data_IF_882217942455
#
_entry.id   IF_882217942455
#
_cell.length_a   1.000
_cell.length_b   1.000
_cell.length_c   1.000
_cell.angle_alpha   90.00
_cell.angle_beta   90.00
_cell.angle_gamma   90.00
#
_symmetry.space_group_name_H-M   'P 1'
#
loop_
_entity.id
_entity.type
_entity.pdbx_description
1 polymer ?
#
# COMPACT_ATOMS: atom_id res chain seq x y z
N UNK A 1 -21.88 7.92 4.00
CA UNK A 1 -20.66 8.16 3.14
C UNK A 1 -21.52 7.18 1.97
N UNK A 2 -20.65 7.64 0.56
CA UNK A 2 -21.44 6.69 -0.43
C UNK A 2 -20.24 6.31 -1.03
N UNK A 3 -20.15 4.59 -1.34
CA UNK A 3 -19.50 4.47 -2.18
C UNK A 3 -18.97 3.18 -1.46
N UNK A 4 -19.02 1.71 -1.61
CA UNK A 4 -18.20 0.44 -0.53
C UNK A 4 -17.20 -0.28 -1.29
N UNK A 5 -15.98 0.71 -2.38
CA UNK A 5 -14.94 0.22 -2.84
C UNK A 5 -13.61 0.71 -1.28
N UNK A 6 -12.49 0.38 -1.58
CA UNK A 6 -11.38 0.49 -0.94
C UNK A 6 -11.54 1.44 -0.14
N UNK A 7 -11.73 2.84 -0.59
CA UNK A 7 -11.46 3.98 -0.62
C UNK A 7 -12.70 4.21 0.68
N UNK A 8 -14.10 3.93 0.64
CA UNK A 8 -15.04 3.96 1.32
C UNK A 8 -15.05 3.17 2.79
N UNK A 9 -14.27 2.16 2.44
CA UNK A 9 -14.05 1.17 3.45
C UNK A 9 -12.71 1.67 4.47
N UNK A 10 -11.88 1.85 3.89
CA UNK A 10 -10.46 2.74 4.46
C UNK A 10 -11.11 4.10 5.28
N UNK A 11 -12.04 4.89 4.98
CA UNK A 11 -12.66 5.89 5.49
C UNK A 11 -13.74 5.85 6.52
N UNK A 12 -14.38 4.99 6.28
CA UNK A 12 -15.45 4.54 7.85
C UNK A 12 -14.35 3.61 8.47
N UNK A 13 -13.78 2.98 8.45
CA UNK A 13 -12.73 1.64 9.46
C UNK A 13 -11.74 3.46 10.24
N UNK A 14 -11.45 4.24 9.39
CA UNK A 14 -10.85 5.34 9.51
C UNK A 14 -11.20 6.51 11.15
N UNK A 15 -12.64 6.73 10.30
CA UNK A 15 -13.30 7.84 11.21
C UNK A 15 -14.37 6.72 12.80
N UNK A 16 -13.98 5.21 12.41
CA UNK A 16 -14.31 4.84 13.62
C UNK A 16 -13.25 4.33 14.34
N UNK A 17 -12.18 4.19 13.77
CA UNK A 17 -10.77 4.54 15.02
C UNK A 17 -10.49 5.71 15.54
N UNK A 18 -10.72 6.63 15.09
CA UNK A 18 -10.84 7.87 15.66
C UNK A 18 -12.28 8.27 16.43
N UNK A 19 -12.96 7.33 16.82
CA UNK A 19 -14.43 7.20 17.86
C UNK A 19 -15.27 7.92 17.21
N UNK A 20 -15.43 8.02 15.56
CA UNK A 20 -16.80 8.70 15.48
C UNK A 20 -17.88 7.61 14.83
N UNK A 21 -18.94 7.53 16.23
CA UNK A 21 -19.87 5.92 16.04
C UNK A 21 -20.93 6.16 14.97
N UNK A 22 -21.56 7.54 14.50
CA UNK A 22 -22.19 7.73 13.54
C UNK A 22 -22.28 7.85 12.43
N UNK A 23 -21.37 6.85 11.78
CA UNK A 23 -21.01 6.74 10.25
C UNK A 23 -21.78 5.54 9.79
N UNK A 24 -22.72 5.69 8.47
CA UNK A 24 -22.89 4.95 8.03
C UNK A 24 -22.19 5.22 5.91
N UNK A 25 -22.13 3.65 6.01
CA UNK A 25 -21.60 3.62 4.43
C UNK A 25 -22.96 3.12 3.09
N UNK A 26 -23.20 3.81 2.67
CA UNK A 26 -23.96 3.01 1.62
C UNK A 26 -23.45 2.58 0.43
N UNK A 27 -23.36 1.12 -0.15
CA UNK A 27 -23.33 1.22 -1.33
C UNK A 27 -24.51 0.45 -1.94
N UNK A 28 -24.26 0.55 -3.50
CA UNK A 28 -25.28 -0.06 -3.90
C UNK A 28 -25.42 -1.24 -4.53
N UNK A 29 -24.32 -2.03 -4.57
CA UNK A 29 -24.00 -3.69 -5.13
C UNK A 29 -23.21 -3.81 -3.67
N UNK A 30 -22.59 -4.73 -3.90
CA UNK A 30 -21.55 -5.56 -3.21
C UNK A 30 -20.50 -4.27 -2.97
N UNK A 31 -19.75 -4.91 -1.57
CA UNK A 31 -18.60 -4.37 -1.17
C UNK A 31 -17.71 -4.73 -2.45
N UNK A 32 -16.50 -3.36 -2.31
CA UNK A 32 -15.47 -3.62 -3.26
C UNK A 32 -15.30 -4.49 -5.17
N UNK A 33 -17.22 -4.43 -5.48
CA UNK A 33 -17.73 -5.39 -6.70
C UNK A 33 -16.76 -4.11 -7.66
N UNK A 34 -16.70 -2.43 -7.66
CA UNK A 34 -16.18 -1.79 -9.06
C UNK A 34 -14.54 -2.16 -8.70
N UNK A 35 -14.26 -0.59 -9.26
CA UNK A 35 -12.57 -1.07 -9.42
C UNK A 35 -11.53 -1.88 -8.13
N UNK A 36 -12.02 -1.59 -7.13
CA UNK A 36 -11.19 -2.27 -6.01
C UNK A 36 -10.81 -3.65 -6.57
N UNK A 37 -12.27 -4.15 -6.93
CA UNK A 37 -12.21 -6.04 -7.50
C UNK A 37 -11.11 -5.65 -8.97
N UNK A 38 -10.88 -4.66 -9.41
CA UNK A 38 -9.87 -5.14 -10.42
C UNK A 38 -8.72 -4.69 -10.36
N UNK A 39 -8.07 -4.09 -9.40
CA UNK A 39 -6.86 -4.10 -8.34
C UNK A 39 -5.95 -5.07 -8.93
N UNK A 40 -4.89 -5.04 -8.89
CA UNK A 40 -3.79 -5.82 -9.51
C UNK A 40 -3.02 -6.92 -7.90
N UNK A 41 -3.33 -6.04 -7.13
CA UNK A 41 -3.24 -6.53 -5.65
C UNK A 41 -1.64 -6.34 -5.21
N UNK A 42 -0.86 -5.71 -6.37
CA UNK A 42 0.65 -5.17 -6.15
C UNK A 42 0.21 -4.24 -5.27
N UNK A 43 1.32 -4.71 -3.73
CA UNK A 43 1.75 -3.26 -2.90
C UNK A 43 2.45 -3.76 -2.91
N UNK A 44 3.46 -1.94 -3.43
CA UNK A 44 4.75 -1.74 -3.18
C UNK A 44 5.35 0.06 -2.11
N UNK A 45 6.13 -0.12 -1.48
CA UNK A 45 5.98 1.26 -0.40
C UNK A 45 7.40 2.23 -1.68
N UNK A 46 7.69 1.90 -2.24
CA UNK A 46 8.74 3.11 -3.24
C UNK A 46 8.03 3.75 -4.21
N UNK A 47 7.47 5.00 -3.80
CA UNK A 47 7.32 6.11 -4.75
C UNK A 47 8.30 7.06 -5.55
N UNK A 48 8.10 7.72 -6.03
CA UNK A 48 8.89 8.81 -6.45
C UNK A 48 8.45 10.21 -5.98
N UNK A 49 7.02 10.09 -5.15
CA UNK A 49 6.67 10.81 -4.23
C UNK A 49 6.68 11.13 -2.47
N UNK A 50 7.23 11.74 -1.87
CA UNK A 50 7.62 10.95 -0.38
C UNK A 50 6.21 10.50 0.28
N UNK A 51 5.37 11.59 0.00
CA UNK A 51 4.10 11.59 0.23
C UNK A 51 3.08 10.20 0.35
N UNK A 52 2.99 9.87 -0.89
CA UNK A 52 2.51 8.31 -1.56
C UNK A 52 3.61 7.42 -0.74
N UNK A 53 4.64 7.24 -0.96
CA UNK A 53 5.39 6.67 0.04
C UNK A 53 4.84 6.13 1.38
N UNK A 54 5.04 7.28 2.02
CA UNK A 54 4.44 7.12 3.78
C UNK A 54 2.95 6.60 3.38
N UNK A 55 2.40 6.90 2.81
CA UNK A 55 0.88 6.53 2.74
C UNK A 55 0.83 4.66 2.50
N UNK A 56 1.75 4.57 1.48
CA UNK A 56 2.29 2.64 1.22
C UNK A 56 2.84 2.25 2.28
N UNK A 57 3.85 2.63 3.42
CA UNK A 57 4.53 2.36 4.10
C UNK A 57 3.32 2.10 5.49
N UNK A 58 2.28 3.60 5.75
CA UNK A 58 1.63 3.24 6.68
C UNK A 58 0.31 1.93 6.26
N UNK A 59 -0.09 2.15 4.79
CA UNK A 59 -1.03 0.40 4.59
C UNK A 59 -0.62 -0.69 4.90
N UNK A 60 0.37 -0.81 4.44
CA UNK A 60 1.72 -2.04 5.02
C UNK A 60 1.08 -2.45 6.24
N UNK A 61 1.61 -1.31 7.44
CA UNK A 61 1.87 -1.59 9.04
C UNK A 61 -0.31 -1.62 9.08
N UNK A 62 -0.90 -1.14 8.45
CA UNK A 62 -2.42 -1.26 8.91
C UNK A 62 -2.73 -2.92 8.42
N UNK A 63 -2.52 -2.74 7.19
CA UNK A 63 -3.03 -4.69 7.29
C UNK A 63 -2.67 -5.16 8.06
N UNK A 64 -1.14 -5.55 8.48
CA UNK A 64 -0.94 -6.25 9.54
C UNK A 64 -2.13 -6.05 11.02
N UNK A 65 -2.07 -4.91 11.58
CA UNK A 65 -3.29 -4.27 12.26
C UNK A 65 -4.16 -5.37 11.97
N UNK A 66 -4.42 -5.21 10.97
CA UNK A 66 -6.28 -5.50 10.65
C UNK A 66 -6.49 -7.00 10.63
N UNK A 67 -4.89 -8.05 10.04
CA UNK A 67 -5.63 -9.13 10.42
C UNK A 67 -5.12 -9.80 11.94
N UNK A 68 -4.11 -9.12 12.77
CA UNK A 68 -4.15 -9.13 14.67
C UNK A 68 -5.46 -8.98 14.88
N UNK A 69 -5.96 -7.77 14.21
CA UNK A 69 -7.74 -7.69 15.48
C UNK A 69 -8.80 -8.20 15.14
N UNK A 70 -7.90 -8.42 13.70
CA UNK A 70 -9.93 -9.32 12.83
C UNK A 70 -9.84 -10.79 13.03
N UNK A 71 -8.72 -11.35 13.30
CA UNK A 71 -8.65 -12.60 13.08
C UNK A 71 -8.20 -13.30 11.73
N UNK A 72 -8.82 -12.20 10.76
CA UNK A 72 -9.07 -12.44 9.06
C UNK A 72 -7.93 -11.82 8.39
N UNK A 73 -7.18 -13.11 7.89
CA UNK A 73 -6.08 -12.89 6.64
C UNK A 73 -6.61 -11.90 5.29
N UNK A 74 -5.67 -10.66 5.31
CA UNK A 74 -5.99 -9.65 4.43
C UNK A 74 -5.10 -10.38 2.81
N UNK A 75 -4.55 -11.47 3.35
CA UNK A 75 -3.82 -12.46 2.20
C UNK A 75 -2.99 -11.42 1.45
N UNK A 76 -1.72 -10.38 2.38
CA UNK A 76 -0.78 -9.65 2.17
C UNK A 76 0.13 -10.76 2.10
N UNK A 77 1.25 -10.60 1.34
CA UNK A 77 2.57 -11.72 1.62
C UNK A 77 3.92 -10.44 1.44
N UNK A 78 4.60 -10.74 2.72
CA UNK A 78 5.78 -9.55 1.93
C UNK A 78 7.01 -10.03 1.53
N UNK A 79 6.39 -10.78 0.66
CA UNK A 79 7.67 -11.49 -0.39
C UNK A 79 9.00 -10.62 -0.64
N UNK A 80 8.61 -9.28 -0.49
CA UNK A 80 9.50 -8.14 -0.96
C UNK A 80 9.62 -7.89 -2.81
N UNK A 81 10.20 -7.12 -3.37
CA UNK A 81 10.48 -7.08 -5.04
C UNK A 81 11.82 -6.80 -5.55
N UNK A 82 12.29 -6.59 -6.51
CA UNK A 82 13.15 -6.84 -7.48
C UNK A 82 12.97 -5.50 -8.35
N UNK A 83 13.53 -4.56 -8.64
CA UNK A 83 13.79 -3.95 -9.76
C UNK A 83 15.10 -3.86 -10.29
N UNK A 84 14.85 -3.95 -11.71
CA UNK A 84 15.96 -4.97 -12.63
C UNK A 84 15.89 -3.78 -13.63
N UNK A 85 17.76 -3.63 -13.68
CA UNK A 85 17.89 -2.59 -15.14
C UNK A 85 18.18 -3.32 -16.01
N UNK A 86 18.04 -3.21 -17.18
CA UNK A 86 18.53 -3.70 -18.59
C UNK A 86 19.69 -2.95 -19.04
N UNK A 87 20.05 -1.67 -19.18
CA UNK A 87 21.08 -0.83 -19.22
C UNK A 87 21.66 0.06 -18.01
N UNK A 88 22.07 1.02 -18.37
CA UNK A 88 22.87 2.26 -17.71
C UNK A 88 22.26 3.26 -17.10
N UNK A 89 21.49 3.81 -18.07
CA UNK A 89 20.39 4.38 -17.62
C UNK A 89 19.23 4.10 -16.97
N UNK A 90 18.76 3.02 -16.84
CA UNK A 90 18.23 2.17 -16.03
C UNK A 90 18.69 2.27 -14.56
N UNK A 91 20.10 1.66 -14.78
CA UNK A 91 20.85 1.32 -13.59
C UNK A 91 21.12 2.61 -12.81
N UNK A 92 21.10 3.41 -13.31
CA UNK A 92 21.38 5.28 -12.83
C UNK A 92 20.25 5.80 -12.48
N UNK A 93 18.81 5.44 -12.64
CA UNK A 93 17.63 5.43 -12.16
C UNK A 93 17.39 4.83 -10.83
N UNK A 94 17.86 3.67 -10.96
CA UNK A 94 17.26 2.71 -9.53
C UNK A 94 18.54 3.14 -8.86
N UNK A 95 19.85 3.65 -9.02
CA UNK A 95 20.26 4.14 -7.54
C UNK A 95 20.25 5.43 -7.22
N UNK A 96 19.24 6.28 -7.66
CA UNK A 96 18.64 7.54 -7.11
C UNK A 96 17.38 7.05 -6.79
N UNK A 97 16.39 6.17 -7.25
CA UNK A 97 15.47 5.74 -6.08
C UNK A 97 15.80 5.25 -4.61
N UNK A 98 17.10 4.29 -5.39
CA UNK A 98 17.48 4.07 -3.94
C UNK A 98 17.96 5.19 -2.48
N UNK A 99 18.82 5.82 -3.29
CA UNK A 99 18.80 7.26 -2.22
C UNK A 99 17.74 7.88 -2.17
N UNK A 100 16.57 8.07 -2.74
CA UNK A 100 15.39 8.48 -2.01
C UNK A 100 14.84 7.97 -0.69
N UNK A 101 14.46 6.26 -1.20
CA UNK A 101 14.21 5.65 0.06
C UNK A 101 15.09 5.65 0.66
N UNK A 102 16.67 5.60 1.25
CA UNK A 102 16.85 6.22 2.37
C UNK A 102 16.69 7.17 3.51
N UNK A 103 16.98 8.30 2.04
CA UNK A 103 16.20 9.70 2.93
C UNK A 103 14.79 9.66 3.06
N UNK A 104 13.92 8.35 2.96
CA UNK A 104 12.56 8.55 3.52
C UNK A 104 12.50 7.46 4.49
N UNK A 105 13.56 6.90 4.78
CA UNK A 105 14.00 5.38 6.26
C UNK A 105 13.43 4.51 5.85
N UNK A 106 13.49 3.90 4.51
CA UNK A 106 12.91 2.54 3.79
C UNK A 106 14.03 1.79 3.66
N UNK A 107 14.24 0.77 4.04
CA UNK A 107 15.62 0.21 3.96
C UNK A 107 15.57 -0.39 2.50
N UNK A 108 16.57 -0.53 1.91
CA UNK A 108 16.71 -1.41 0.38
C UNK A 108 17.72 -1.76 0.11
N UNK A 109 18.04 -3.21 0.23
CA UNK A 109 19.43 -4.04 0.20
C UNK A 109 19.41 -4.55 -1.56
N UNK A 110 20.85 -4.02 -1.90
CA UNK A 110 21.52 -4.01 -3.45
C UNK A 110 21.96 -5.30 -3.14
N UNK A 111 21.47 -6.33 -3.87
CA UNK A 111 22.04 -7.50 -4.44
C UNK A 111 22.73 -7.08 -5.98
N UNK A 112 23.81 -6.92 -6.50
CA UNK A 112 24.26 -7.24 -7.80
C UNK A 112 24.58 -9.25 -8.65
N UNK A 113 23.50 -9.31 -8.97
CA UNK A 113 23.88 -10.03 -10.05
C UNK A 113 24.78 -10.29 -11.18
N UNK A 114 26.34 -10.97 -11.08
CA UNK A 114 27.27 -10.72 -12.14
C UNK A 114 27.44 -11.90 -12.68
#
# INVERSE_FOLDING_TARGET
MIGGGVVGCSILFHLAKFGLKDCILLERSELTSGSSWHAAGNVHVISSDPNISRLMAYTINLYKEIEKTSGQSVGFKPSGGFYLASNKVWYDYLKRERSKARYMGLDQDRKSVV
#
